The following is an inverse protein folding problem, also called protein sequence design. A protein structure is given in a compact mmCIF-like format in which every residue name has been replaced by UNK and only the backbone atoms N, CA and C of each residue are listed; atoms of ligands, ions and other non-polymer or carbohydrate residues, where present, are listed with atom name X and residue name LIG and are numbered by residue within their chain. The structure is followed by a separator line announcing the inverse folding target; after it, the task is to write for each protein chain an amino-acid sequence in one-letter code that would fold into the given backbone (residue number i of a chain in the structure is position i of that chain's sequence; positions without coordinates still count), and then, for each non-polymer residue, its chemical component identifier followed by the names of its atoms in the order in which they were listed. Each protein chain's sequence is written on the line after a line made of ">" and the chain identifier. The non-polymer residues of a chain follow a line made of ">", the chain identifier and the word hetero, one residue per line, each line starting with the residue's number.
data_IF_180311883111
#
_entry.id   IF_180311883111
#
_cell.length_a   1.000
_cell.length_b   1.000
_cell.length_c   1.000
_cell.angle_alpha   90.00
_cell.angle_beta   90.00
_cell.angle_gamma   90.00
#
_symmetry.space_group_name_H-M   'P 1'
#
loop_
_entity.id
_entity.type
_entity.pdbx_description
1 polymer ?
#
# COMPACT_ATOMS: atom_id res chain seq x y z
N UNK A 1 9.24 -6.06 -12.47
CA UNK A 1 9.57 -6.78 -11.03
C UNK A 1 8.52 -6.95 -10.51
N UNK A 2 7.98 -8.06 -10.60
CA UNK A 2 6.84 -8.50 -10.13
C UNK A 2 6.89 -8.57 -8.72
N UNK A 3 6.15 -7.65 -8.33
CA UNK A 3 5.98 -7.64 -6.08
C UNK A 3 5.26 -9.26 -6.02
N UNK A 4 5.78 -9.49 -4.80
CA UNK A 4 4.99 -10.69 -3.79
C UNK A 4 3.43 -9.63 -3.68
N UNK A 5 2.47 -10.95 -3.13
CA UNK A 5 1.48 -10.06 -2.47
C UNK A 5 1.30 -10.51 -0.38
N UNK A 6 1.51 -9.15 -0.01
CA UNK A 6 0.68 -9.27 1.38
C UNK A 6 -1.00 -9.12 1.97
N UNK A 7 -1.48 -9.38 2.25
CA UNK A 7 -2.38 -9.46 2.94
C UNK A 7 -2.41 -8.77 3.92
N UNK A 8 -3.71 -8.22 3.58
CA UNK A 8 -3.91 -6.71 4.88
C UNK A 8 -4.27 -7.39 6.20
N UNK A 9 -4.75 -8.64 6.38
CA UNK A 9 -4.93 -9.06 7.91
C UNK A 9 -3.14 -9.30 8.21
N UNK A 10 -2.25 -9.32 7.86
CA UNK A 10 -0.98 -9.73 8.25
C UNK A 10 -0.07 -8.42 8.70
N UNK A 11 -0.65 -7.58 8.17
CA UNK A 11 -0.36 -5.83 9.13
C UNK A 11 -1.65 -5.34 9.64
N UNK A 12 -2.50 -6.08 10.29
CA UNK A 12 -3.73 -5.66 10.90
C UNK A 12 -3.58 -6.89 12.08
N UNK A 13 -4.57 -7.78 12.36
CA UNK A 13 -4.65 -8.78 13.16
C UNK A 13 -4.04 -9.94 13.11
N UNK A 14 -2.99 -10.00 12.52
CA UNK A 14 -2.13 -11.15 12.07
C UNK A 14 -0.37 -10.48 11.97
N UNK A 15 -0.44 -9.35 12.30
CA UNK A 15 1.23 -8.36 12.75
C UNK A 15 1.81 -9.55 13.64
N UNK A 16 2.93 -9.84 13.04
CA UNK A 16 3.50 -10.60 14.43
C UNK A 16 4.00 -9.46 15.72
N UNK A 17 3.91 -10.19 17.16
CA UNK A 17 4.57 -8.82 17.91
C UNK A 17 6.13 -8.33 17.44
N UNK A 18 6.40 -7.13 17.82
CA UNK A 18 7.28 -6.13 16.88
C UNK A 18 7.53 -6.24 15.63
N UNK A 19 6.70 -6.45 15.02
CA UNK A 19 6.62 -6.13 13.76
C UNK A 19 6.18 -5.02 13.15
N UNK A 20 7.03 -4.00 11.95
CA UNK A 20 6.92 -2.86 12.10
C UNK A 20 6.73 -2.67 10.12
N UNK A 21 5.69 -1.46 9.75
CA UNK A 21 6.16 -1.51 8.45
C UNK A 21 7.30 -0.36 8.45
N UNK A 22 8.24 -0.57 7.32
CA UNK A 22 9.35 0.31 7.46
C UNK A 22 9.39 1.37 6.46
N UNK A 23 8.32 1.08 5.10
CA UNK A 23 8.31 1.66 3.97
C UNK A 23 7.18 1.58 3.06
N UNK A 24 6.57 2.72 2.37
CA UNK A 24 5.08 2.78 2.10
C UNK A 24 5.21 3.53 0.74
N UNK A 25 4.62 3.19 -0.42
CA UNK A 25 4.90 3.50 -1.62
C UNK A 25 3.46 3.62 -2.05
N UNK A 26 2.68 4.73 -2.17
CA UNK A 26 1.59 4.75 -3.08
C UNK A 26 1.53 4.63 -4.65
N UNK A 27 0.97 3.92 -5.37
CA UNK A 27 1.57 3.69 -6.61
C UNK A 27 -0.10 3.57 -7.16
N UNK A 28 0.22 4.63 -8.63
CA UNK A 28 -1.22 4.70 -9.46
C UNK A 28 -1.16 3.97 -10.68
N UNK A 29 -1.25 3.10 -10.88
CA UNK A 29 -2.03 2.34 -11.86
C UNK A 29 -1.92 3.19 -13.30
N UNK A 30 -1.99 2.40 -14.19
CA UNK A 30 -2.64 2.74 -15.91
C UNK A 30 -3.51 3.10 -15.85
N UNK A 31 -4.37 2.52 -14.99
CA UNK A 31 -5.71 2.44 -15.01
C UNK A 31 -6.24 3.32 -14.42
N UNK A 32 -5.45 4.27 -13.72
CA UNK A 32 -5.49 5.80 -12.75
C UNK A 32 -6.10 5.49 -11.47
N UNK A 33 -6.22 4.05 -10.97
CA UNK A 33 -6.42 3.47 -9.89
C UNK A 33 -4.95 3.37 -8.84
N UNK A 34 -5.14 3.83 -8.13
CA UNK A 34 -3.85 3.77 -6.95
C UNK A 34 -3.79 2.25 -6.27
N UNK A 35 -2.64 1.70 -5.36
CA UNK A 35 -2.90 0.43 -4.73
C UNK A 35 -1.52 1.05 -4.09
N UNK A 36 -1.35 0.13 -2.66
CA UNK A 36 -0.29 0.25 -2.12
C UNK A 36 0.54 -0.87 -1.98
N UNK A 37 2.34 -0.27 -2.21
CA UNK A 37 3.06 -1.25 -1.85
C UNK A 37 3.79 -1.09 -0.41
N UNK A 38 4.53 -1.79 0.42
CA UNK A 38 4.93 -1.73 1.40
C UNK A 38 6.08 -2.83 1.76
N UNK A 39 7.38 -2.48 2.36
CA UNK A 39 8.46 -2.97 3.19
C UNK A 39 7.57 -3.49 4.67
N UNK A 40 7.93 -4.40 5.28
CA UNK A 40 8.09 -4.94 6.77
C UNK A 40 9.12 -5.68 7.17
N UNK A 41 9.15 -5.29 8.70
CA UNK A 41 10.38 -5.70 9.05
C UNK A 41 10.68 -7.18 9.68
N UNK A 42 9.67 -8.56 9.39
CA UNK A 42 9.43 -9.55 9.50
C UNK A 42 9.42 -9.70 8.10
N UNK A 43 9.72 -9.59 7.20
CA UNK A 43 9.33 -10.02 5.57
C UNK A 43 11.18 -9.74 4.66
N UNK A 44 11.91 -9.62 5.26
CA UNK A 44 13.17 -9.18 5.23
C UNK A 44 12.97 -7.56 3.93
N UNK A 45 13.64 -7.70 2.99
CA UNK A 45 13.71 -6.69 2.38
C UNK A 45 12.60 -6.18 1.19
N UNK A 46 12.08 -7.09 0.60
CA UNK A 46 11.39 -7.52 -0.25
C UNK A 46 10.10 -6.27 -0.37
N UNK A 47 9.36 -5.36 -1.32
CA UNK A 47 8.57 -5.26 -1.36
C UNK A 47 6.88 -5.79 -1.88
N UNK A 48 5.92 -5.35 -1.17
CA UNK A 48 4.75 -6.13 -1.35
C UNK A 48 3.72 -5.15 -1.98
N UNK A 49 2.82 -6.18 -2.75
CA UNK A 49 1.47 -5.15 -2.80
C UNK A 49 0.57 -5.77 -1.79
N UNK A 50 -0.06 -4.62 -1.25
CA UNK A 50 -1.30 -4.71 -0.47
C UNK A 50 -2.45 -5.92 -1.10
N UNK A 51 -2.50 -6.82 -0.55
CA UNK A 51 -4.14 -7.28 -1.08
C UNK A 51 -4.86 -7.35 -0.35
N UNK A 52 -6.04 -7.77 -0.55
CA UNK A 52 -7.59 -7.37 0.19
C UNK A 52 -7.57 -8.45 1.34
N UNK A 53 -8.42 -8.04 2.70
CA UNK A 53 -8.05 -8.51 4.20
C UNK A 53 -7.64 -9.89 3.74
N UNK A 54 -8.72 -10.95 3.14
CA UNK A 54 -8.52 -12.48 2.82
C UNK A 54 -8.16 -12.58 1.03
N UNK A 55 -8.02 -12.08 0.65
CA UNK A 55 -8.37 -11.98 -1.12
C UNK A 55 -7.24 -12.23 -1.65
N UNK A 56 -6.69 -12.63 -2.44
CA UNK A 56 -5.98 -12.73 -3.24
C UNK A 56 -5.24 -12.13 -4.50
N UNK A 57 -6.07 -11.14 -3.90
CA UNK A 57 -6.52 -10.13 -5.06
C UNK A 57 -5.82 -8.41 -4.72
N UNK A 58 -5.29 -7.68 -5.54
CA UNK A 58 -4.50 -6.47 -5.34
C UNK A 58 -5.31 -5.51 -4.64
N UNK A 59 -5.46 -4.60 -3.49
CA UNK A 59 -6.41 -3.39 -3.15
C UNK A 59 -5.99 -2.61 -4.36
N UNK A 60 -7.54 -1.81 -4.81
CA UNK A 60 -7.15 -0.86 -5.60
C UNK A 60 -8.27 0.51 -5.00
N UNK A 61 -7.66 1.82 -5.41
CA UNK A 61 -8.59 2.92 -4.81
C UNK A 61 -8.72 3.65 -5.81
N UNK A 62 -9.77 4.54 -5.83
CA UNK A 62 -9.98 5.50 -6.75
C UNK A 62 -9.21 6.70 -6.78
N UNK A 63 -9.14 7.06 -5.28
CA UNK A 63 -8.26 8.48 -5.05
C UNK A 63 -6.94 8.06 -3.99
N UNK A 64 -5.80 8.29 -4.41
CA UNK A 64 -4.62 8.94 -3.83
C UNK A 64 -4.81 9.06 -2.10
N UNK A 65 -4.82 9.84 -1.76
CA UNK A 65 -5.67 10.62 -0.51
C UNK A 65 -6.75 9.51 0.21
N UNK A 66 -7.40 8.41 -0.62
CA UNK A 66 -8.12 7.27 0.18
C UNK A 66 -7.36 6.01 0.80
N UNK A 67 -5.84 6.17 -0.63
CA UNK A 67 -5.15 4.96 0.13
C UNK A 67 -4.13 5.21 0.69
N UNK A 68 -3.84 7.07 1.16
CA UNK A 68 -3.02 7.30 2.41
C UNK A 68 -4.01 7.18 4.03
N UNK A 69 -5.36 7.79 3.96
CA UNK A 69 -5.72 7.76 4.97
C UNK A 69 -6.12 6.11 5.55
N UNK A 70 -6.34 5.15 4.62
CA UNK A 70 -5.90 3.91 5.08
C UNK A 70 -4.77 3.51 5.43
N UNK A 71 -3.56 3.87 4.97
CA UNK A 71 -2.52 4.09 5.40
C UNK A 71 -2.30 4.46 7.09
N UNK A 72 -2.60 5.46 7.15
CA UNK A 72 -2.76 6.23 8.88
C UNK A 72 -3.38 5.57 9.08
N UNK A 73 -4.84 5.27 9.37
CA UNK A 73 -5.64 4.90 10.62
C UNK A 73 -5.84 3.16 10.30
N UNK A 74 -5.67 3.14 9.07
CA UNK A 74 -5.63 1.32 9.25
C UNK A 74 -4.87 0.33 9.49
N UNK A 75 -3.34 1.33 9.05
CA UNK A 75 -2.43 0.31 9.55
C UNK A 75 -1.42 1.43 10.38
N UNK A 76 -2.10 2.48 11.08
CA UNK A 76 -1.50 3.27 12.16
C UNK A 76 0.00 3.45 12.05
N UNK A 77 0.35 3.63 10.03
CA UNK A 77 1.67 4.18 9.94
C UNK A 77 2.06 5.77 9.71
N UNK A 78 2.66 6.50 10.55
CA UNK A 78 3.23 7.79 11.13
C UNK A 78 4.42 7.88 10.39
N UNK A 79 5.00 7.17 9.29
CA UNK A 79 6.49 7.53 8.88
C UNK A 79 5.85 8.21 6.79
N UNK A 80 7.12 8.48 6.71
CA UNK A 80 6.87 9.02 5.20
C UNK A 80 6.19 8.07 4.12
N UNK A 81 5.49 8.86 3.35
CA UNK A 81 4.61 7.72 2.54
C UNK A 81 4.79 8.26 0.98
N UNK A 82 5.64 7.64 -0.05
CA UNK A 82 5.94 7.97 -1.21
C UNK A 82 4.84 7.67 -2.12
N UNK A 83 4.72 8.70 -2.38
CA UNK A 83 3.80 8.96 -4.12
C UNK A 83 4.28 9.07 -5.74
N UNK A 84 4.13 8.06 -6.44
CA UNK A 84 4.19 7.58 -7.06
C UNK A 84 3.06 7.60 -8.61
N UNK A 85 2.84 8.89 -8.82
CA UNK A 85 1.72 8.92 -9.97
C UNK A 85 2.18 8.40 -11.20
N UNK A 86 1.72 7.95 -11.84
CA UNK A 86 1.66 6.84 -13.08
C UNK A 86 1.80 8.41 -14.94
N UNK A 87 3.03 8.46 -15.31
CA UNK A 87 3.14 9.40 -16.29
C UNK A 87 1.81 10.05 -17.06
N UNK A 88 1.78 10.69 -17.61
CA UNK A 88 0.49 11.33 -18.21
C UNK A 88 -1.01 11.44 -17.59
N UNK A 89 -0.67 10.65 -16.64
CA UNK A 89 -2.10 10.23 -15.70
C UNK A 89 -2.63 10.92 -14.83
N UNK A 90 -1.96 12.63 -14.71
CA UNK A 90 -2.68 13.58 -14.19
C UNK A 90 -4.42 14.14 -14.04
N UNK A 91 -4.91 13.69 -13.20
CA UNK A 91 -6.16 14.16 -12.98
C UNK A 91 -6.06 15.11 -11.79
N UNK A 92 -6.12 16.84 -12.13
CA UNK A 92 -6.05 17.30 -11.07
C UNK A 92 -6.87 17.24 -9.69
N UNK A 93 -7.96 16.78 -9.95
CA UNK A 93 -9.54 16.57 -9.63
C UNK A 93 -9.14 15.17 -8.16
N UNK A 94 -7.82 14.26 -8.66
CA UNK A 94 -7.91 13.20 -8.12
C UNK A 94 -7.02 12.65 -7.02
N UNK A 95 -6.97 14.18 -6.02
CA UNK A 95 -5.91 14.21 -4.92
C UNK A 95 -6.94 14.17 -3.97
#
# INVERSE_FOLDING_TARGET
>A
MELELLLERELTTHRPPGGTITDVHVCQHDSGKWHINIRVSWRGTAMFHIGLYDKKRIRLYKKASSAIRHIILGYGYEGVISLHPYPGMRDETTF
#
